data_IF_897486360757
#
_entry.id   IF_897486360757
#
_cell.length_a   1.000
_cell.length_b   1.000
_cell.length_c   1.000
_cell.angle_alpha   90.00
_cell.angle_beta   90.00
_cell.angle_gamma   90.00
#
_symmetry.space_group_name_H-M   'P 1'
#
loop_
_entity.id
_entity.type
_entity.pdbx_description
1 polymer ?
#
# COMPACT_ATOMS: atom_id res chain seq x y z
N UNK A 1 -1.08 1.54 -18.39
CA UNK A 1 -1.02 0.28 -17.37
C UNK A 1 -0.64 0.96 -15.91
N UNK A 2 -1.87 0.54 -15.33
CA UNK A 2 -2.04 0.84 -13.72
C UNK A 2 -1.20 0.28 -12.98
N UNK A 3 0.05 1.28 -12.12
CA UNK A 3 -0.10 -0.16 -10.96
C UNK A 3 0.11 0.75 -9.74
N UNK A 4 -0.14 -0.03 -8.52
CA UNK A 4 -0.01 0.05 -7.76
C UNK A 4 1.19 0.34 -6.38
N UNK A 5 1.55 1.25 -5.87
CA UNK A 5 2.72 1.49 -5.23
C UNK A 5 2.57 1.21 -3.84
N UNK A 6 3.09 0.62 -2.77
CA UNK A 6 2.84 0.31 -1.75
C UNK A 6 4.04 0.48 -0.35
N UNK A 7 3.46 1.75 0.31
CA UNK A 7 4.59 1.78 1.05
C UNK A 7 4.98 1.17 2.85
N UNK A 8 5.45 -0.02 2.84
CA UNK A 8 5.57 -0.51 3.76
C UNK A 8 5.88 0.47 5.52
N UNK A 9 5.81 1.41 5.18
CA UNK A 9 5.64 2.32 6.54
C UNK A 9 4.94 2.93 7.05
N UNK A 10 4.46 3.16 8.01
CA UNK A 10 3.43 3.82 8.45
C UNK A 10 3.69 5.40 9.05
N UNK A 11 5.01 5.62 8.81
CA UNK A 11 5.44 6.88 9.34
C UNK A 11 5.55 8.19 8.38
N UNK A 12 4.86 8.94 8.93
CA UNK A 12 4.40 10.42 7.49
C UNK A 12 6.07 10.95 7.00
N UNK A 13 6.80 10.80 7.78
CA UNK A 13 8.29 10.98 6.67
C UNK A 13 9.32 9.64 6.36
N UNK A 14 8.66 8.54 5.68
CA UNK A 14 9.00 7.53 5.24
C UNK A 14 9.78 7.89 3.86
N UNK A 15 11.05 7.13 3.78
CA UNK A 15 11.85 7.11 2.57
C UNK A 15 11.54 6.41 1.45
N UNK A 16 10.58 5.26 1.88
CA UNK A 16 10.20 4.26 1.15
C UNK A 16 9.02 5.27 0.51
N UNK A 17 8.41 6.04 0.98
CA UNK A 17 6.82 6.72 0.60
C UNK A 17 7.61 7.46 -0.62
N UNK A 18 8.94 8.12 -0.14
CA UNK A 18 9.51 9.30 -0.84
C UNK A 18 9.85 8.76 -2.75
N UNK A 19 10.31 7.41 -1.87
CA UNK A 19 11.19 6.40 -3.29
C UNK A 19 9.58 5.78 -4.05
N UNK A 20 8.59 5.64 -3.89
CA UNK A 20 7.81 5.31 -4.64
C UNK A 20 7.26 6.37 -5.47
N UNK A 21 6.70 8.21 -4.63
CA UNK A 21 7.01 9.12 -5.13
C UNK A 21 7.55 9.26 -6.48
N UNK A 22 8.77 9.29 -6.31
CA UNK A 22 9.73 9.44 -7.60
C UNK A 22 9.84 8.45 -8.63
N UNK A 23 9.16 7.15 -8.05
CA UNK A 23 9.41 6.24 -9.30
C UNK A 23 7.13 6.96 -9.88
N UNK A 24 6.99 7.18 -9.47
CA UNK A 24 5.73 8.06 -9.99
C UNK A 24 5.84 8.75 -10.97
N UNK A 25 6.81 9.41 -10.46
CA UNK A 25 7.13 10.87 -11.17
C UNK A 25 8.07 10.39 -12.43
N UNK A 26 8.82 9.67 -12.47
CA UNK A 26 9.75 9.07 -13.59
C UNK A 26 9.04 7.65 -14.37
N UNK A 27 7.89 7.76 -14.28
CA UNK A 27 7.08 6.24 -14.87
C UNK A 27 6.75 6.84 -16.40
N UNK A 28 7.13 5.73 -17.50
CA UNK A 28 6.89 6.48 -18.40
C UNK A 28 5.99 6.21 -19.30
N UNK A 29 5.60 6.84 -20.34
CA UNK A 29 4.22 7.32 -21.08
C UNK A 29 3.43 6.33 -21.19
N UNK A 30 2.28 6.15 -20.34
CA UNK A 30 0.95 4.78 -20.60
C UNK A 30 1.17 4.28 -19.34
N UNK A 31 2.35 4.46 -18.17
CA UNK A 31 2.30 3.75 -16.88
C UNK A 31 1.67 4.96 -16.25
N UNK A 32 0.65 4.40 -15.59
CA UNK A 32 -0.03 5.40 -14.21
C UNK A 32 0.35 4.77 -13.11
N UNK A 33 0.89 5.60 -12.04
CA UNK A 33 1.23 5.02 -10.56
C UNK A 33 0.54 5.42 -9.71
N UNK A 34 -0.05 4.99 -9.01
CA UNK A 34 -0.39 5.19 -7.76
C UNK A 34 0.03 5.25 -6.56
N UNK A 35 -0.05 5.57 -5.17
CA UNK A 35 0.95 5.27 -3.90
C UNK A 35 -0.19 5.70 -2.98
N UNK A 36 0.05 3.80 -2.37
CA UNK A 36 -0.71 3.78 -1.17
C UNK A 36 -0.06 3.99 -0.16
N UNK A 37 -0.08 4.68 0.96
CA UNK A 37 0.63 5.34 2.17
C UNK A 37 -0.17 5.39 3.09
N UNK A 38 -1.33 4.82 3.23
CA UNK A 38 -2.10 4.66 4.73
C UNK A 38 -2.47 3.47 4.94
N UNK A 39 -0.64 2.70 5.19
CA UNK A 39 -1.28 1.56 5.94
C UNK A 39 -1.69 1.86 7.32
N UNK A 40 -1.13 2.88 7.70
CA UNK A 40 -1.93 2.83 9.34
C UNK A 40 -3.41 3.00 9.69
N UNK A 41 -4.21 2.98 8.33
CA UNK A 41 -5.69 3.44 8.45
C UNK A 41 -6.44 1.42 8.47
N UNK A 42 -5.52 0.47 7.94
CA UNK A 42 -5.90 -0.84 7.66
C UNK A 42 -5.62 -1.31 9.42
N UNK A 43 -6.78 -1.94 10.11
CA UNK A 43 -6.85 -2.23 11.21
C UNK A 43 -6.03 -3.75 11.21
N UNK A 44 -5.50 -4.36 12.75
CA UNK A 44 -5.51 -5.40 12.55
C UNK A 44 -6.44 -6.01 11.85
N UNK A 45 -5.53 -7.34 11.56
CA UNK A 45 -7.12 -8.42 11.13
C UNK A 45 -7.06 -9.57 12.46
N UNK A 46 -8.44 -9.57 12.00
CA UNK A 46 -9.36 -10.66 13.05
C UNK A 46 -10.46 -10.84 12.17
N UNK A 47 -10.39 -12.33 12.67
CA UNK A 47 -11.26 -13.42 11.51
C UNK A 47 -13.24 -12.59 11.73
N UNK A 48 -13.18 -12.11 12.87
CA UNK A 48 -14.03 -11.68 13.73
C UNK A 48 -14.86 -10.38 12.21
N UNK A 49 -14.36 -9.89 11.71
CA UNK A 49 -14.50 -8.48 11.14
C UNK A 49 -14.75 -8.93 9.52
N UNK A 50 -14.96 -9.80 9.06
CA UNK A 50 -14.67 -11.07 7.83
C UNK A 50 -16.47 -10.68 7.16
N UNK A 51 -16.50 -10.78 6.04
CA UNK A 51 -17.77 -10.79 5.04
C UNK A 51 -18.23 -9.21 5.53
N UNK A 52 -19.80 -9.65 5.67
CA UNK A 52 -20.63 -8.24 5.83
C UNK A 52 -20.10 -7.10 7.49
N UNK A 53 -18.95 -7.34 7.86
CA UNK A 53 -18.25 -6.69 8.70
C UNK A 53 -17.13 -6.09 8.75
N UNK A 54 -16.83 -6.22 7.04
CA UNK A 54 -15.26 -5.78 6.87
C UNK A 54 -15.54 -4.21 6.69
N UNK A 55 -13.91 -3.72 7.49
CA UNK A 55 -14.03 -2.48 7.67
C UNK A 55 -13.60 -2.09 5.67
N UNK A 56 -14.55 -0.58 5.91
CA UNK A 56 -14.18 0.16 4.43
C UNK A 56 -12.71 0.64 4.01
N UNK A 57 -11.84 0.34 5.51
CA UNK A 57 -10.64 1.01 4.19
C UNK A 57 -10.32 -0.35 3.93
N UNK A 58 -10.39 -1.86 4.54
CA UNK A 58 -10.02 -3.10 3.58
C UNK A 58 -10.71 -3.18 2.44
N UNK A 59 -11.99 -2.70 2.23
CA UNK A 59 -12.57 -2.99 0.85
C UNK A 59 -11.91 -1.98 0.10
N UNK A 60 -11.60 -0.51 0.44
CA UNK A 60 -11.04 0.22 -0.82
C UNK A 60 -9.79 -0.09 -0.62
N UNK A 61 -8.99 -0.30 0.38
CA UNK A 61 -7.38 -1.19 -0.43
C UNK A 61 -7.84 -1.95 -1.14
N UNK A 62 -8.67 -3.35 -0.97
CA UNK A 62 -8.89 -4.11 -2.11
C UNK A 62 -8.79 -3.88 -3.11
N UNK A 63 -10.05 -2.47 -3.71
CA UNK A 63 -10.85 -1.72 -5.04
C UNK A 63 -9.50 -1.63 -5.35
N UNK A 64 -8.45 -0.96 -5.08
CA UNK A 64 -7.16 -0.24 -5.42
C UNK A 64 -5.91 -1.53 -5.72
N UNK A 65 -6.29 -2.55 -4.89
CA UNK A 65 -5.36 -3.50 -5.07
C UNK A 65 -6.10 -4.60 -6.40
N UNK A 66 -7.58 -4.54 -6.92
CA UNK A 66 -8.45 -5.51 -7.91
C UNK A 66 -8.21 -4.74 -9.22
N UNK A 67 -8.31 -3.55 -8.64
CA UNK A 67 -8.45 -2.41 -10.53
C UNK A 67 -6.91 -2.29 -10.96
N UNK A 68 -6.25 -2.68 -10.17
CA UNK A 68 -4.70 -2.63 -11.21
C UNK A 68 -4.23 -3.38 -11.63
N UNK A 69 -2.60 -3.28 -12.34
CA UNK A 69 -2.51 -4.46 -13.66
C UNK A 69 -1.57 -4.86 -12.71
N UNK A 70 -0.58 -4.40 -11.47
CA UNK A 70 0.52 -4.70 -10.82
C UNK A 70 0.78 -3.69 -9.62
N UNK A 71 1.23 -4.24 -8.91
CA UNK A 71 1.90 -4.05 -7.89
C UNK A 71 3.58 -3.99 -7.48
N UNK A 72 3.79 -2.71 -6.89
CA UNK A 72 4.81 -2.53 -6.41
C UNK A 72 4.89 -2.20 -4.66
N UNK A 73 6.10 -2.63 -4.00
CA UNK A 73 6.24 -2.70 -2.89
C UNK A 73 7.41 -2.20 -2.72
N UNK A 74 7.74 -1.02 -1.94
CA UNK A 74 8.78 -0.35 -1.39
C UNK A 74 8.55 -0.28 0.58
N UNK A 75 9.39 -1.44 1.25
CA UNK A 75 9.40 -1.50 2.93
C UNK A 75 10.66 -1.52 3.21
N UNK A 76 10.45 -1.01 4.77
CA UNK A 76 11.23 -0.93 5.51
C UNK A 76 11.84 -2.31 5.47
N UNK A 77 13.37 -2.72 6.55
CA UNK A 77 13.42 -4.05 7.35
C UNK A 77 13.03 -3.99 8.58
N UNK A 78 11.95 -4.41 9.21
CA UNK A 78 12.50 -4.27 10.76
C UNK A 78 12.84 -5.73 11.73
N UNK A 79 13.58 -5.82 12.39
CA UNK A 79 14.17 -6.47 13.04
C UNK A 79 14.68 -7.61 11.89
N UNK A 80 15.34 -7.87 10.40
CA UNK A 80 15.97 -8.86 9.76
C UNK A 80 14.50 -9.02 9.18
N UNK A 81 13.26 -8.56 9.43
CA UNK A 81 11.60 -9.34 9.12
C UNK A 81 10.94 -8.08 8.45
N UNK A 82 9.90 -8.40 7.57
CA UNK A 82 8.60 -7.45 7.25
C UNK A 82 8.53 -6.88 8.46
N UNK A 83 7.78 -5.37 8.08
CA UNK A 83 6.94 -5.04 9.30
C UNK A 83 5.45 -5.64 9.47
N UNK A 84 5.49 -5.71 10.86
CA UNK A 84 4.15 -6.01 11.36
C UNK A 84 2.80 -5.82 10.83
N UNK A 85 2.62 -4.81 10.64
CA UNK A 85 1.59 -3.60 10.92
C UNK A 85 1.24 -3.08 12.57
N UNK A 86 0.17 -2.16 12.08
CA UNK A 86 0.13 -1.47 13.59
C UNK A 86 -1.81 -2.19 13.87
#
# INVERSE_FOLDING_TARGET
>A
MKLLAISGSARRESVNTALLIALKVAAPKGVDVSVFHRLDTLPIFSPDLEGPRTPVEVLEFLELVSGCQGTLIASPEYVRAIPGGA
#
